data_IF_778658701911
#
_entry.id   IF_778658701911
#
_cell.length_a   1.000
_cell.length_b   1.000
_cell.length_c   1.000
_cell.angle_alpha   90.00
_cell.angle_beta   90.00
_cell.angle_gamma   90.00
#
_symmetry.space_group_name_H-M   'P 1'
#
loop_
_entity.id
_entity.type
_entity.pdbx_description
1 polymer ?
#
# COMPACT_ATOMS: atom_id res chain seq x y z
N UNK A 1 34.37 55.30 -8.31
CA UNK A 1 32.91 55.24 -8.69
C UNK A 1 33.03 54.49 -9.90
N UNK A 2 32.61 53.26 -9.55
CA UNK A 2 32.54 52.10 -11.04
C UNK A 2 30.72 51.87 -11.29
N UNK A 3 30.75 52.11 -12.77
CA UNK A 3 29.03 51.60 -12.83
C UNK A 3 28.91 50.79 -12.72
N UNK A 4 27.99 50.29 -11.97
CA UNK A 4 26.86 48.88 -12.05
C UNK A 4 26.16 48.93 -13.51
N UNK A 5 26.51 47.87 -14.52
CA UNK A 5 25.95 47.44 -15.62
C UNK A 5 25.08 46.19 -14.97
N UNK A 6 24.07 46.98 -14.45
CA UNK A 6 22.48 46.04 -14.47
C UNK A 6 22.43 44.76 -16.22
N UNK A 7 22.27 43.67 -15.66
CA UNK A 7 22.12 42.39 -16.63
C UNK A 7 20.49 42.65 -16.79
N UNK A 8 20.48 42.57 -18.21
CA UNK A 8 19.26 42.61 -18.40
C UNK A 8 19.01 41.12 -18.75
N UNK A 9 17.49 40.16 -18.29
CA UNK A 9 17.17 39.26 -18.88
C UNK A 9 17.52 37.89 -18.99
N UNK A 10 17.21 37.16 -17.26
CA UNK A 10 17.08 36.47 -17.29
C UNK A 10 15.46 35.96 -18.22
N UNK A 11 15.25 35.98 -19.23
CA UNK A 11 13.78 35.02 -19.87
C UNK A 11 13.74 33.62 -19.66
N UNK A 12 13.26 33.07 -17.98
CA UNK A 12 12.98 31.65 -18.52
C UNK A 12 12.22 31.47 -19.42
N UNK A 13 13.18 30.59 -20.00
CA UNK A 13 12.48 29.23 -21.26
C UNK A 13 11.64 28.59 -20.75
N UNK A 14 9.81 29.21 -20.91
CA UNK A 14 8.88 28.00 -20.51
C UNK A 14 9.33 26.68 -21.56
N UNK A 15 10.13 26.21 -21.04
CA UNK A 15 10.06 24.40 -21.76
C UNK A 15 9.05 23.80 -21.26
N UNK A 16 8.36 23.32 -22.50
CA UNK A 16 6.86 22.17 -21.85
C UNK A 16 7.48 21.49 -21.36
N UNK A 17 6.74 20.73 -19.90
CA UNK A 17 6.98 19.78 -19.08
C UNK A 17 7.24 18.35 -19.91
N UNK A 18 8.33 17.91 -19.21
CA UNK A 18 8.48 16.19 -19.69
C UNK A 18 7.27 15.75 -19.58
N UNK A 19 7.44 14.67 -21.09
CA UNK A 19 5.96 13.21 -20.08
C UNK A 19 6.64 12.44 -19.03
N UNK A 20 5.30 12.60 -18.78
CA UNK A 20 5.12 11.68 -17.48
C UNK A 20 5.59 10.02 -17.44
N UNK A 21 7.01 9.80 -17.19
CA UNK A 21 7.55 8.12 -16.99
C UNK A 21 6.56 6.88 -16.99
N UNK A 22 5.62 7.37 -15.85
CA UNK A 22 4.60 5.96 -15.38
C UNK A 22 3.45 6.06 -16.66
N UNK A 23 3.40 7.48 -17.27
CA UNK A 23 1.71 7.23 -18.27
C UNK A 23 2.88 6.93 -19.30
N UNK A 24 4.06 7.26 -20.08
CA UNK A 24 4.52 6.81 -21.27
C UNK A 24 4.89 4.85 -21.56
N UNK A 25 4.88 4.51 -19.85
CA UNK A 25 5.15 3.19 -19.98
C UNK A 25 3.99 2.19 -19.54
N UNK A 26 3.43 2.91 -19.03
CA UNK A 26 2.21 2.21 -18.43
C UNK A 26 0.93 2.52 -18.90
N UNK A 27 0.50 3.61 -19.24
CA UNK A 27 -0.52 3.96 -19.59
C UNK A 27 -1.57 4.82 -18.84
N UNK A 28 -0.63 4.46 -17.06
CA UNK A 28 -1.48 4.79 -15.90
C UNK A 28 -0.74 5.34 -14.91
N UNK A 29 -0.55 6.72 -14.62
CA UNK A 29 -0.56 7.29 -13.63
C UNK A 29 -0.65 7.74 -12.41
N UNK A 30 -0.87 6.99 -11.23
CA UNK A 30 -1.86 7.24 -10.11
C UNK A 30 -1.78 9.35 -9.47
N UNK A 31 -0.61 9.36 -9.58
CA UNK A 31 -0.31 11.00 -9.31
C UNK A 31 -1.30 11.78 -10.68
N UNK A 32 -1.33 11.54 -11.37
CA UNK A 32 -2.09 12.08 -12.49
C UNK A 32 -3.69 12.21 -12.38
N UNK A 33 -4.43 10.86 -11.93
CA UNK A 33 -4.97 10.30 -11.69
C UNK A 33 -5.66 11.50 -10.46
N UNK A 34 -5.24 11.90 -9.48
CA UNK A 34 -5.49 12.72 -8.19
C UNK A 34 -4.79 14.17 -8.42
N UNK A 35 -4.56 14.40 -9.64
CA UNK A 35 -4.36 15.88 -10.49
C UNK A 35 -2.53 15.96 -9.70
N UNK A 36 -2.13 15.55 -9.03
CA UNK A 36 -0.87 15.91 -8.47
C UNK A 36 0.50 15.56 -9.34
N UNK A 37 0.61 15.41 -10.36
CA UNK A 37 1.49 14.80 -11.35
C UNK A 37 2.09 15.85 -12.01
N UNK A 38 3.13 16.22 -12.06
CA UNK A 38 3.80 17.76 -12.42
C UNK A 38 4.37 17.50 -14.00
N UNK A 39 4.01 16.45 -14.75
CA UNK A 39 4.66 15.57 -15.87
C UNK A 39 3.13 16.01 -17.02
N UNK A 40 3.67 15.98 -18.05
CA UNK A 40 2.77 15.79 -19.25
C UNK A 40 2.14 14.03 -19.00
N UNK A 41 0.67 14.51 -19.26
CA UNK A 41 0.02 13.02 -19.72
C UNK A 41 -0.67 13.12 -21.14
N UNK A 42 0.15 13.31 -22.43
CA UNK A 42 -0.90 13.72 -23.46
C UNK A 42 -1.23 12.34 -23.90
N UNK A 43 -2.49 11.89 -24.52
CA UNK A 43 -2.83 10.77 -24.99
C UNK A 43 -2.15 10.14 -26.43
N UNK A 44 -1.35 10.72 -26.96
CA UNK A 44 -0.52 9.84 -28.11
C UNK A 44 0.55 9.39 -27.93
N UNK A 45 0.77 10.09 -26.11
CA UNK A 45 2.21 8.92 -25.63
C UNK A 45 1.90 8.44 -24.36
N UNK A 46 0.35 7.83 -24.34
CA UNK A 46 0.13 7.04 -23.53
C UNK A 46 0.64 5.68 -23.84
N UNK A 47 1.51 4.83 -22.94
CA UNK A 47 1.81 3.46 -22.76
C UNK A 47 0.74 3.00 -23.00
N UNK A 48 0.86 1.33 -23.28
CA UNK A 48 -0.30 0.40 -23.29
C UNK A 48 -0.18 -0.30 -21.78
N UNK A 49 0.58 -0.12 -20.98
CA UNK A 49 1.23 -1.43 -20.19
C UNK A 49 2.23 -2.48 -21.30
N UNK A 50 3.17 -3.02 -20.58
CA UNK A 50 4.01 -3.87 -21.43
C UNK A 50 3.00 -5.34 -21.42
N UNK A 51 2.04 -5.23 -22.57
CA UNK A 51 1.96 -6.39 -23.19
C UNK A 51 2.60 -7.63 -23.97
N UNK A 52 4.02 -7.17 -23.86
CA UNK A 52 4.97 -7.32 -24.10
C UNK A 52 5.14 -9.28 -23.49
N UNK A 53 4.77 -10.17 -23.61
CA UNK A 53 5.37 -11.25 -23.40
C UNK A 53 6.87 -11.57 -23.62
N UNK A 54 7.47 -11.23 -22.40
CA UNK A 54 8.71 -11.04 -22.95
C UNK A 54 9.11 -12.84 -23.39
N UNK A 55 9.91 -12.68 -24.45
CA UNK A 55 10.98 -13.70 -24.95
C UNK A 55 11.37 -14.78 -23.68
N UNK A 56 11.39 -15.86 -23.69
CA UNK A 56 11.98 -16.09 -22.42
C UNK A 56 13.87 -16.12 -22.41
N UNK A 57 14.14 -15.14 -22.06
CA UNK A 57 15.50 -15.51 -21.98
C UNK A 57 16.36 -15.97 -20.93
N UNK A 58 17.00 -17.35 -20.56
CA UNK A 58 17.35 -18.02 -20.17
C UNK A 58 17.92 -18.16 -18.85
N UNK A 59 17.17 -17.07 -18.18
CA UNK A 59 17.66 -16.56 -16.96
C UNK A 59 16.39 -15.78 -16.26
N UNK A 60 15.00 -16.89 -15.44
CA UNK A 60 13.62 -16.72 -14.98
C UNK A 60 13.28 -15.28 -15.07
N UNK A 61 12.17 -15.41 -15.12
CA UNK A 61 11.26 -14.54 -15.32
C UNK A 61 11.36 -13.53 -14.09
N UNK A 62 11.54 -12.29 -14.16
CA UNK A 62 11.42 -11.37 -13.05
C UNK A 62 10.06 -11.70 -13.20
N UNK A 63 9.35 -12.15 -12.22
CA UNK A 63 8.08 -12.01 -11.24
C UNK A 63 7.65 -10.80 -10.83
N UNK A 64 7.18 -10.25 -11.54
CA UNK A 64 5.85 -9.01 -11.03
C UNK A 64 6.22 -8.73 -9.80
N UNK A 65 6.81 -7.76 -9.17
CA UNK A 65 7.14 -8.44 -7.79
C UNK A 65 5.98 -7.48 -7.11
N UNK A 66 4.60 -7.79 -6.67
CA UNK A 66 3.73 -8.10 -6.10
C UNK A 66 3.54 -7.59 -4.80
N UNK A 67 4.66 -6.53 -4.51
CA UNK A 67 5.24 -6.23 -3.36
C UNK A 67 4.55 -5.47 -1.87
N UNK A 68 3.01 -5.05 -2.30
CA UNK A 68 2.55 -4.72 -1.20
C UNK A 68 0.84 -4.97 -1.75
N UNK A 69 0.70 -6.46 -1.79
CA UNK A 69 -0.71 -7.17 -2.02
C UNK A 69 -1.42 -6.88 -0.70
N UNK A 70 -1.32 -6.96 0.58
CA UNK A 70 -1.60 -5.98 1.82
C UNK A 70 -2.04 -4.99 1.95
N UNK A 71 -1.53 -3.81 1.29
CA UNK A 71 -1.55 -2.52 1.15
C UNK A 71 -2.73 -2.21 0.25
N UNK A 72 -2.64 -2.81 -0.73
CA UNK A 72 -3.80 -2.71 -1.76
C UNK A 72 -5.51 -3.27 -1.13
N UNK A 73 -5.28 -4.57 -0.55
CA UNK A 73 -5.96 -4.98 0.08
C UNK A 73 -6.43 -4.56 1.26
N UNK A 74 -5.94 -3.68 1.91
CA UNK A 74 -6.25 -2.82 3.54
C UNK A 74 -7.15 -1.42 2.26
N UNK A 75 -6.28 -0.71 1.77
CA UNK A 75 -7.39 0.49 1.00
C UNK A 75 -8.51 -0.02 0.09
N UNK A 76 -8.93 -0.93 -0.48
CA UNK A 76 -10.06 -1.86 -0.94
C UNK A 76 -10.85 -2.32 0.51
N UNK A 77 -10.52 -2.72 1.36
CA UNK A 77 -11.24 -2.84 2.29
C UNK A 77 -12.12 -1.48 3.10
N UNK A 78 -11.39 -0.31 3.06
CA UNK A 78 -11.46 1.34 3.35
C UNK A 78 -12.55 1.13 2.86
N UNK A 79 -12.31 1.22 1.34
CA UNK A 79 -13.14 1.92 0.39
C UNK A 79 -14.04 1.43 0.46
N UNK A 80 -14.08 0.40 0.37
CA UNK A 80 -15.77 -0.65 -0.15
C UNK A 80 -16.41 -1.20 1.53
N UNK A 81 -15.96 -1.38 3.06
CA UNK A 81 -16.61 -1.11 4.34
C UNK A 81 -16.65 0.39 4.84
N UNK A 82 -15.48 1.38 4.72
CA UNK A 82 -15.41 2.15 5.66
C UNK A 82 -14.86 2.00 6.83
N UNK A 83 -13.82 2.97 7.36
CA UNK A 83 -13.62 2.49 8.94
C UNK A 83 -14.51 2.35 9.83
N UNK A 84 -15.54 2.81 10.31
CA UNK A 84 -16.70 3.11 11.08
C UNK A 84 -16.76 1.31 11.26
N UNK A 85 -17.22 0.57 9.80
CA UNK A 85 -17.98 -0.15 9.89
C UNK A 85 -16.65 -1.39 10.06
N UNK A 86 -15.83 -1.28 9.83
CA UNK A 86 -14.23 -2.48 9.77
C UNK A 86 -14.24 -2.47 11.33
N UNK A 87 -14.37 -0.89 12.18
CA UNK A 87 -13.92 -0.95 13.59
C UNK A 87 -15.59 -1.50 14.53
N UNK A 88 -16.65 -1.72 13.73
CA UNK A 88 -17.74 -2.04 14.85
C UNK A 88 -17.41 -3.43 15.71
N UNK A 89 -17.82 -3.72 16.66
CA UNK A 89 -17.47 -4.59 17.47
C UNK A 89 -16.47 -4.46 18.05
N UNK A 90 -15.99 -6.35 17.65
CA UNK A 90 -14.56 -6.65 18.03
C UNK A 90 -13.54 -6.33 16.44
N UNK A 91 -13.84 -5.58 15.73
CA UNK A 91 -13.35 -5.87 14.16
C UNK A 91 -13.34 -6.62 13.05
N UNK A 92 -12.12 -6.55 12.85
CA UNK A 92 -11.85 -7.48 11.54
C UNK A 92 -11.08 -9.11 12.00
N UNK A 93 -11.80 -10.12 11.80
CA UNK A 93 -11.23 -11.48 11.70
C UNK A 93 -10.48 -11.70 10.30
N UNK A 94 -9.13 -12.49 10.51
CA UNK A 94 -8.53 -12.22 9.57
C UNK A 94 -7.64 -14.33 9.48
N UNK A 95 -8.69 -14.60 8.90
CA UNK A 95 -9.01 -16.50 8.40
C UNK A 95 -7.59 -16.66 8.16
N UNK A 96 -6.64 -17.63 8.80
CA UNK A 96 -5.53 -17.73 7.75
C UNK A 96 -4.72 -17.03 7.49
N UNK A 97 -4.39 -15.65 7.84
CA UNK A 97 -4.10 -13.86 7.73
C UNK A 97 -2.49 -14.60 7.83
N UNK A 98 -1.77 -15.98 8.01
CA UNK A 98 0.03 -15.85 8.03
C UNK A 98 0.17 -15.40 9.07
N UNK A 99 1.48 -14.23 8.61
CA UNK A 99 2.63 -13.11 9.06
C UNK A 99 1.76 -11.98 9.42
N UNK A 100 0.34 -11.65 9.23
CA UNK A 100 -0.48 -10.71 9.61
C UNK A 100 0.26 -9.26 9.34
N UNK A 101 0.38 -9.16 8.34
CA UNK A 101 0.96 -8.23 7.31
C UNK A 101 -0.18 -7.12 7.23
N UNK A 102 -1.64 -7.50 6.77
CA UNK A 102 -3.16 -7.45 7.00
C UNK A 102 -3.43 -6.50 7.82
N UNK A 103 -3.20 -7.42 8.94
CA UNK A 103 -3.81 -7.35 10.73
C UNK A 103 -3.04 -5.92 11.07
N UNK A 104 -1.49 -6.38 10.84
CA UNK A 104 -0.48 -5.37 11.19
C UNK A 104 -1.04 -3.82 10.96
N UNK A 105 -1.26 -4.02 9.48
CA UNK A 105 -1.62 -2.28 8.80
C UNK A 105 -2.62 -1.68 9.47
N UNK A 106 -3.86 -2.56 9.46
CA UNK A 106 -5.39 -2.65 9.95
C UNK A 106 -4.98 -1.54 11.43
N UNK A 107 -4.17 -2.54 12.56
CA UNK A 107 -4.06 -1.68 13.41
C UNK A 107 -3.13 -0.46 13.73
N UNK A 108 -2.50 -0.32 12.97
CA UNK A 108 -0.90 0.66 13.19
C UNK A 108 -1.62 1.87 12.52
N UNK A 109 -1.59 1.51 10.95
CA UNK A 109 -2.02 3.06 9.85
C UNK A 109 -3.28 2.99 10.44
N UNK A 110 -4.33 2.02 10.65
CA UNK A 110 -6.22 2.70 10.68
C UNK A 110 -6.71 2.54 11.88
N UNK A 111 -6.13 1.69 13.16
CA UNK A 111 -6.18 1.66 14.59
C UNK A 111 -7.86 0.64 14.38
N UNK A 112 -7.93 0.49 13.32
CA UNK A 112 -8.90 -1.00 12.68
C UNK A 112 -8.49 -2.00 13.78
N UNK A 113 -9.49 -2.59 14.77
CA UNK A 113 -8.80 -3.87 15.34
C UNK A 113 -9.04 -5.13 14.47
N UNK A 114 -7.80 -5.93 14.31
CA UNK A 114 -7.96 -7.11 13.78
C UNK A 114 -7.40 -8.38 14.48
N UNK A 115 -7.76 -9.63 14.59
CA UNK A 115 -7.47 -10.87 15.10
C UNK A 115 -7.51 -11.72 14.15
N UNK A 116 -5.92 -12.44 14.26
CA UNK A 116 -5.21 -13.05 13.38
C UNK A 116 -6.39 -14.44 13.94
N UNK A 117 -6.24 -15.59 12.82
CA UNK A 117 -6.37 -16.99 13.35
C UNK A 117 -5.61 -17.85 12.22
N UNK A 118 -4.46 -17.90 12.61
CA UNK A 118 -3.41 -18.79 11.90
C UNK A 118 -2.62 -20.13 12.31
N UNK A 119 -2.62 -21.07 12.42
CA UNK A 119 -1.72 -22.04 13.25
C UNK A 119 -0.45 -22.06 13.37
N UNK A 120 0.63 -21.15 12.49
CA UNK A 120 1.65 -20.87 12.51
C UNK A 120 2.38 -19.25 13.56
N UNK A 121 3.57 -19.44 13.94
CA UNK A 121 3.25 -18.50 14.60
C UNK A 121 3.74 -16.98 13.71
N UNK A 122 4.08 -15.90 14.25
CA UNK A 122 3.89 -14.97 13.44
C UNK A 122 5.03 -13.70 13.88
N UNK A 123 5.59 -13.20 13.27
CA UNK A 123 6.46 -12.57 13.39
C UNK A 123 5.91 -10.74 12.83
N UNK A 124 6.36 -9.93 13.88
CA UNK A 124 5.92 -8.32 13.16
C UNK A 124 6.89 -7.59 12.94
N UNK A 125 8.11 -7.93 13.31
CA UNK A 125 9.10 -7.11 13.35
C UNK A 125 9.59 -6.29 11.94
N UNK A 126 9.56 -7.31 11.02
CA UNK A 126 9.50 -6.95 9.67
C UNK A 126 8.68 -5.56 9.21
N UNK A 127 7.63 -5.87 9.73
CA UNK A 127 6.22 -5.17 9.55
C UNK A 127 6.69 -3.47 10.67
N UNK A 128 7.20 -3.50 11.72
CA UNK A 128 7.78 -3.04 13.00
C UNK A 128 8.58 -1.78 12.59
N UNK A 129 10.01 -2.40 11.70
CA UNK A 129 10.64 -1.89 11.11
C UNK A 129 10.26 -0.91 9.73
N UNK A 130 9.68 -1.50 9.31
CA UNK A 130 8.90 -0.74 7.64
C UNK A 130 8.22 0.22 8.40
N UNK A 131 7.55 0.59 9.54
CA UNK A 131 6.64 1.32 9.73
C UNK A 131 7.47 2.50 10.18
N UNK A 132 8.46 2.24 11.06
CA UNK A 132 9.53 3.41 11.88
C UNK A 132 10.32 3.70 10.47
N UNK A 133 10.67 3.00 9.64
CA UNK A 133 10.84 3.54 8.16
C UNK A 133 10.48 4.33 7.41
N UNK A 134 8.96 4.67 8.02
CA UNK A 134 7.93 6.04 7.02
C UNK A 134 7.41 4.91 5.99
N UNK A 135 7.63 3.92 5.66
CA UNK A 135 7.46 3.34 4.28
C UNK A 135 6.12 3.16 3.60
N UNK A 136 5.63 3.11 4.63
CA UNK A 136 3.63 3.22 4.75
C UNK A 136 3.19 4.77 4.51
N UNK A 137 4.14 5.82 4.95
CA UNK A 137 3.44 7.11 4.72
C UNK A 137 4.23 7.90 3.54
N UNK A 138 5.44 6.95 3.01
CA UNK A 138 6.41 7.82 1.72
C UNK A 138 5.24 8.34 0.70
N UNK A 139 3.98 7.43 0.28
CA UNK A 139 3.27 7.89 -1.35
C UNK A 139 2.44 8.85 -0.45
N UNK A 140 2.30 10.07 -1.41
CA UNK A 140 1.06 11.42 -0.72
C UNK A 140 -0.41 10.84 -1.46
N UNK A 141 -0.24 10.04 -2.18
CA UNK A 141 -1.62 9.33 -2.82
C UNK A 141 -1.99 8.98 -2.25
N UNK A 142 -1.55 8.01 -1.34
CA UNK A 142 -2.07 7.07 -0.43
C UNK A 142 -2.23 7.58 1.08
N UNK A 143 -1.79 8.75 1.14
CA UNK A 143 -1.56 9.54 2.54
C UNK A 143 -3.31 9.61 3.17
N UNK A 144 -4.15 9.29 2.46
CA UNK A 144 -5.77 9.35 2.74
C UNK A 144 -6.06 8.08 3.37
N UNK A 145 -5.29 7.05 3.35
CA UNK A 145 -5.68 5.71 3.86
C UNK A 145 -4.22 5.47 5.29
N UNK A 146 -3.77 6.49 5.38
CA UNK A 146 -3.04 6.12 6.24
C UNK A 146 -3.71 7.45 7.88
N UNK A 147 -4.17 6.94 8.50
CA UNK A 147 -4.95 7.65 9.74
C UNK A 147 -3.82 8.46 10.87
N UNK A 148 -2.67 7.28 11.42
CA UNK A 148 -2.07 7.04 12.26
C UNK A 148 -0.65 7.64 11.72
N UNK A 149 0.03 8.25 12.63
CA UNK A 149 1.51 8.62 12.24
C UNK A 149 2.38 7.61 12.56
N UNK A 150 3.85 8.17 11.63
CA UNK A 150 4.95 6.95 11.98
C UNK A 150 5.69 6.46 13.41
N UNK A 151 5.22 7.18 14.50
CA UNK A 151 5.97 7.59 15.10
C UNK A 151 5.01 6.77 16.86
N UNK A 152 3.77 6.88 15.99
CA UNK A 152 2.65 6.03 17.15
C UNK A 152 3.20 4.66 17.68
N UNK A 153 3.17 4.61 19.20
CA UNK A 153 3.26 3.41 19.73
C UNK A 153 2.77 2.38 18.97
N UNK A 154 3.63 1.07 18.68
CA UNK A 154 3.46 0.25 17.66
C UNK A 154 3.00 -0.99 18.49
N UNK A 155 1.27 -1.49 18.02
CA UNK A 155 0.39 -2.43 18.68
C UNK A 155 0.86 -3.90 17.90
N UNK A 156 1.16 -4.97 18.60
CA UNK A 156 0.76 -6.04 17.95
C UNK A 156 -0.84 -6.65 17.59
N UNK A 157 -1.52 -6.86 16.27
CA UNK A 157 -2.58 -7.98 15.99
C UNK A 157 -3.09 -8.50 17.63
N UNK A 158 -3.79 -8.95 17.34
CA UNK A 158 -4.44 -9.92 18.24
C UNK A 158 -4.12 -11.54 17.56
N UNK A 159 -3.59 -12.40 18.18
CA UNK A 159 -3.06 -13.94 17.06
C UNK A 159 -3.56 -14.85 17.95
N UNK A 160 -4.78 -15.88 17.44
CA UNK A 160 -4.95 -17.59 17.98
C UNK A 160 -4.05 -18.30 16.98
N UNK A 161 -3.03 -19.02 17.51
CA UNK A 161 -2.68 -19.86 17.09
C UNK A 161 -3.51 -21.38 17.43
N UNK A 162 -3.97 -21.62 16.23
CA UNK A 162 -4.80 -22.57 16.27
C UNK A 162 -5.48 -23.03 14.99
N UNK A 163 -5.44 -24.47 14.54
CA UNK A 163 -5.86 -25.20 13.67
C UNK A 163 -7.67 -24.49 13.21
N UNK A 164 -8.09 -24.42 12.04
CA UNK A 164 -9.30 -24.12 11.94
C UNK A 164 -9.81 -25.57 11.86
N UNK A 165 -10.36 -26.46 12.95
CA UNK A 165 -10.59 -27.75 13.47
C UNK A 165 -12.34 -27.75 13.67
N UNK A 166 -13.10 -28.49 13.43
CA UNK A 166 -14.44 -28.71 12.92
C UNK A 166 -15.11 -28.81 14.58
N UNK A 167 -13.91 -28.94 15.60
CA UNK A 167 -14.61 -28.98 16.87
C UNK A 167 -14.63 -27.48 17.39
N UNK A 168 -14.48 -26.49 17.01
CA UNK A 168 -14.16 -25.15 17.45
C UNK A 168 -15.44 -24.56 17.21
N UNK A 169 -16.46 -25.09 16.52
CA UNK A 169 -17.93 -24.09 16.09
C UNK A 169 -18.63 -25.31 15.85
N UNK A 170 -18.37 -27.02 16.46
CA UNK A 170 -19.23 -27.77 16.19
C UNK A 170 -19.40 -27.79 18.15
N UNK A 171 -20.37 -27.28 18.78
CA UNK A 171 -20.30 -27.42 20.61
C UNK A 171 -20.53 -29.28 20.27
N UNK A 172 -19.89 -29.28 21.61
CA UNK A 172 -19.71 -30.65 21.90
C UNK A 172 -21.44 -31.33 21.75
N UNK A 173 -21.14 -32.67 20.72
CA UNK A 173 -22.29 -32.81 21.10
C UNK A 173 -22.53 -33.80 22.33
N UNK A 174 -23.24 -33.28 23.14
CA UNK A 174 -24.07 -33.84 24.40
C UNK A 174 -23.73 -35.55 23.61
N UNK A 175 -23.34 -36.58 23.59
CA UNK A 175 -23.45 -37.77 24.05
C UNK A 175 -23.47 -38.19 24.90
N UNK A 176 -24.83 -38.66 25.52
CA UNK A 176 -25.01 -39.66 26.51
C UNK A 176 -24.13 -40.55 27.02
#
# INVERSE_FOLDING_TARGET
ETPHKENPQAKEKETAPPVCRHWQKKGLCLYFQENKCKFAHPLDKKGGGDEKVREKGARGFSKARNGDKAGVFRRWLIDHFGREKLREGSGVGDVAGGQSELAFQLVNLNGIPCTVIDPRPYSIERFVRRLRQGNYHRNEIFAKYVDYPKDRECRSPSHFQLFFEESLWKGESEED
#
